data_IF_333175609052
#
_entry.id   IF_333175609052
#
_cell.length_a   1.000
_cell.length_b   1.000
_cell.length_c   1.000
_cell.angle_alpha   90.00
_cell.angle_beta   90.00
_cell.angle_gamma   90.00
#
_symmetry.space_group_name_H-M   'P 1'
#
loop_
_entity.id
_entity.type
_entity.pdbx_description
1 polymer ?
#
# COMPACT_ATOMS: atom_id res chain seq x y z
N UNK A 1 -2.77 2.39 14.86
CA UNK A 1 -4.02 1.82 14.91
C UNK A 1 -4.87 2.51 14.83
N UNK A 2 -5.42 2.21 13.56
CA UNK A 2 -6.44 3.01 12.69
C UNK A 2 -7.83 3.31 12.80
N UNK A 3 -8.40 3.30 14.15
CA UNK A 3 -9.39 3.04 14.34
C UNK A 3 -10.32 4.23 14.25
N UNK A 4 -12.02 4.55 13.95
CA UNK A 4 -13.10 5.27 13.52
C UNK A 4 -13.92 4.88 14.59
N UNK A 5 -14.69 5.39 15.60
CA UNK A 5 -15.79 5.10 15.74
C UNK A 5 -17.07 5.83 15.29
N UNK A 6 -17.59 4.81 14.59
CA UNK A 6 -19.31 4.94 13.93
C UNK A 6 -20.51 5.23 14.30
N UNK A 7 -21.17 6.27 15.27
CA UNK A 7 -22.83 6.11 15.66
C UNK A 7 -23.40 6.67 14.36
N UNK A 8 -23.97 5.76 14.03
CA UNK A 8 -24.49 5.53 12.69
C UNK A 8 -26.50 5.65 13.64
N UNK A 9 -27.39 6.52 12.67
CA UNK A 9 -29.29 6.56 13.15
C UNK A 9 -29.41 7.73 13.77
N UNK A 10 -28.62 9.02 13.64
CA UNK A 10 -28.58 10.27 14.38
C UNK A 10 -29.97 10.66 13.63
N UNK A 11 -30.31 10.35 12.85
CA UNK A 11 -31.84 10.71 12.47
C UNK A 11 -33.01 10.38 13.59
N UNK A 12 -32.86 9.17 13.73
CA UNK A 12 -34.29 8.39 15.20
C UNK A 12 -34.03 9.05 16.17
N UNK A 13 -32.49 9.74 16.53
CA UNK A 13 -32.50 10.84 17.79
C UNK A 13 -32.41 12.23 17.76
N UNK A 14 -32.94 13.27 16.23
CA UNK A 14 -33.02 14.73 16.01
C UNK A 14 -31.56 14.98 16.53
N UNK A 15 -30.68 14.33 16.10
CA UNK A 15 -29.45 14.43 16.48
C UNK A 15 -28.81 15.26 15.54
N UNK A 16 -27.66 16.34 15.41
CA UNK A 16 -26.62 16.65 14.42
C UNK A 16 -25.61 15.97 14.16
N UNK A 17 -25.06 15.72 12.71
CA UNK A 17 -23.48 15.17 12.94
C UNK A 17 -22.70 15.66 13.36
N UNK A 18 -21.99 15.21 13.92
CA UNK A 18 -20.64 15.57 14.78
C UNK A 18 -19.23 14.87 14.71
N UNK A 19 -18.34 15.44 14.60
CA UNK A 19 -17.20 14.53 14.76
C UNK A 19 -17.11 15.37 16.30
N UNK A 20 -16.61 13.80 17.40
CA UNK A 20 -16.35 13.71 18.87
C UNK A 20 -14.95 13.24 18.40
N UNK A 21 -14.09 13.33 19.80
CA UNK A 21 -13.35 12.10 20.21
C UNK A 21 -13.68 11.27 21.87
N UNK A 22 -13.68 10.00 21.45
CA UNK A 22 -13.74 9.41 22.58
C UNK A 22 -12.54 8.29 23.02
N UNK A 23 -11.45 8.71 23.67
CA UNK A 23 -10.83 7.93 24.69
C UNK A 23 -9.51 7.86 23.46
N UNK A 24 -9.11 8.95 22.69
CA UNK A 24 -8.20 9.20 21.87
C UNK A 24 -8.79 8.59 20.37
N UNK A 25 -9.69 8.51 20.16
CA UNK A 25 -10.58 7.61 19.15
C UNK A 25 -11.50 8.46 18.50
N UNK A 26 -11.17 9.46 17.29
CA UNK A 26 -12.37 9.88 16.32
C UNK A 26 -13.60 8.80 16.41
N UNK A 27 -14.81 9.92 16.63
CA UNK A 27 -16.16 9.52 16.97
C UNK A 27 -16.96 10.26 15.92
N UNK A 28 -17.56 9.80 14.98
CA UNK A 28 -17.97 10.51 14.17
C UNK A 28 -19.96 9.52 14.29
N UNK A 29 -20.71 10.53 14.58
CA UNK A 29 -22.30 10.89 14.59
C UNK A 29 -23.05 11.29 13.43
N UNK A 30 -23.26 10.38 12.52
CA UNK A 30 -23.88 10.43 11.42
C UNK A 30 -25.27 8.97 11.13
N UNK A 31 -26.35 9.95 10.08
CA UNK A 31 -27.10 8.59 9.39
C UNK A 31 -26.95 8.03 7.76
N UNK A 32 -26.21 6.84 7.93
CA UNK A 32 -26.36 6.39 6.70
C UNK A 32 -27.33 6.54 5.97
N UNK A 33 -28.59 7.02 6.07
CA UNK A 33 -29.67 6.74 5.73
C UNK A 33 -29.97 8.17 5.23
N UNK A 34 -30.33 9.27 5.43
CA UNK A 34 -30.13 10.34 5.21
C UNK A 34 -28.75 11.03 4.57
N UNK A 35 -27.66 9.92 4.91
CA UNK A 35 -26.67 10.69 3.80
C UNK A 35 -25.57 12.24 5.15
N UNK A 36 -26.38 12.67 6.07
CA UNK A 36 -25.71 13.89 7.17
C UNK A 36 -24.21 12.80 7.38
N UNK A 37 -23.49 13.30 7.81
CA UNK A 37 -22.36 13.41 8.63
C UNK A 37 -21.42 12.77 7.68
N UNK A 38 -21.72 11.96 6.67
CA UNK A 38 -20.94 11.25 5.74
C UNK A 38 -19.56 11.69 5.01
N UNK A 39 -19.75 12.89 4.71
CA UNK A 39 -18.54 14.18 4.55
C UNK A 39 -17.10 13.92 5.55
N UNK A 40 -17.82 14.10 6.51
CA UNK A 40 -17.29 14.45 7.91
C UNK A 40 -16.16 12.91 8.15
N UNK A 41 -17.29 11.84 7.84
CA UNK A 41 -16.26 10.44 7.78
C UNK A 41 -15.17 10.57 6.69
N UNK A 42 -15.67 11.04 5.40
CA UNK A 42 -14.89 10.32 4.51
C UNK A 42 -13.66 11.64 5.15
N UNK A 43 -13.51 13.04 4.96
CA UNK A 43 -12.56 13.87 6.02
C UNK A 43 -11.96 12.78 6.85
N UNK A 44 -12.37 12.30 7.76
CA UNK A 44 -12.04 11.70 9.05
C UNK A 44 -10.43 10.53 8.63
N UNK A 45 -11.64 9.63 7.44
CA UNK A 45 -10.92 8.68 7.08
C UNK A 45 -9.83 8.89 5.88
N UNK A 46 -9.45 10.04 5.16
CA UNK A 46 -8.36 10.35 4.26
C UNK A 46 -7.23 10.98 5.19
N UNK A 47 -7.83 11.43 6.47
CA UNK A 47 -6.48 12.07 7.51
C UNK A 47 -5.91 10.70 8.25
N UNK A 48 -6.79 10.34 8.36
CA UNK A 48 -6.20 8.73 8.71
C UNK A 48 -5.35 7.28 8.15
N UNK A 49 -6.02 7.51 6.93
CA UNK A 49 -5.11 6.67 6.24
C UNK A 49 -3.89 7.57 5.40
N UNK A 50 -3.56 8.90 5.81
CA UNK A 50 -2.38 9.37 5.69
C UNK A 50 -2.41 9.43 3.83
N UNK A 51 -3.47 9.70 3.33
CA UNK A 51 -3.56 10.12 2.02
C UNK A 51 -3.92 11.92 1.92
N UNK A 52 -2.08 12.30 1.63
CA UNK A 52 -1.40 13.43 1.50
C UNK A 52 -2.37 13.56 -0.44
N UNK A 53 -3.09 14.35 -0.62
CA UNK A 53 -3.19 14.46 -2.01
C UNK A 53 -2.14 15.17 -2.09
N UNK A 54 -1.12 15.22 -2.33
CA UNK A 54 0.46 15.41 -2.97
C UNK A 54 0.35 15.31 -4.49
N UNK A 55 0.41 16.67 -5.02
CA UNK A 55 0.24 16.53 -6.97
C UNK A 55 1.39 16.00 -6.93
N UNK A 56 2.07 15.59 -6.33
CA UNK A 56 3.00 14.59 -7.28
C UNK A 56 2.62 13.04 -7.57
N UNK A 57 2.64 13.11 -9.01
CA UNK A 57 1.89 11.75 -9.85
C UNK A 57 1.93 10.48 -9.10
N UNK A 58 0.64 10.09 -8.68
CA UNK A 58 0.44 9.37 -7.81
C UNK A 58 1.84 7.56 -8.41
N UNK A 59 2.78 7.57 -8.13
CA UNK A 59 3.52 6.25 -8.70
C UNK A 59 2.77 5.14 -8.01
N UNK A 60 1.92 4.42 -8.39
CA UNK A 60 1.02 3.76 -8.14
C UNK A 60 2.09 2.55 -8.44
N UNK A 61 3.32 1.93 -7.38
CA UNK A 61 3.55 0.98 -7.27
C UNK A 61 2.93 -0.08 -6.68
N UNK A 62 2.69 -1.25 -7.28
CA UNK A 62 2.05 -2.54 -6.84
C UNK A 62 2.89 -3.35 -5.80
N UNK A 63 2.63 -4.57 -4.78
CA UNK A 63 3.13 -4.71 -4.05
C UNK A 63 4.63 -5.41 -4.50
N UNK A 64 4.54 -6.25 -5.65
CA UNK A 64 5.74 -6.74 -6.83
C UNK A 64 6.51 -5.98 -7.17
N UNK A 65 6.27 -4.26 -6.95
CA UNK A 65 7.80 -3.76 -7.86
C UNK A 65 8.32 -3.08 -6.34
N UNK A 66 7.67 -3.01 -5.19
CA UNK A 66 8.14 -2.90 -3.82
C UNK A 66 9.14 -3.87 -3.57
N UNK A 67 8.64 -5.23 -3.96
CA UNK A 67 9.44 -5.92 -3.34
C UNK A 67 10.51 -6.50 -4.00
N UNK A 68 10.72 -6.21 -5.22
CA UNK A 68 11.55 -5.76 -6.20
C UNK A 68 12.77 -5.03 -5.60
N UNK A 69 12.13 -3.61 -5.42
CA UNK A 69 12.71 -2.46 -5.12
C UNK A 69 13.79 -3.30 -3.54
N UNK A 70 12.81 -3.70 -2.93
CA UNK A 70 13.45 -4.06 -1.19
C UNK A 70 14.55 -4.95 -1.49
N UNK A 71 14.54 -5.76 -2.80
CA UNK A 71 15.20 -7.24 -3.04
C UNK A 71 16.60 -6.70 -3.35
N UNK A 72 16.50 -5.44 -4.62
CA UNK A 72 17.59 -4.75 -5.21
C UNK A 72 18.06 -3.91 -4.10
N UNK A 73 17.82 -3.23 -3.60
CA UNK A 73 18.58 -2.73 -2.36
C UNK A 73 19.25 -3.39 -0.91
N UNK A 74 18.73 -4.96 -0.84
CA UNK A 74 19.73 -5.42 0.02
C UNK A 74 20.33 -5.87 -0.61
N UNK A 75 20.52 -6.57 -1.81
CA UNK A 75 22.23 -6.57 -2.32
C UNK A 75 22.80 -5.52 -2.73
N UNK A 76 22.24 -3.99 -3.14
CA UNK A 76 23.27 -3.28 -3.36
C UNK A 76 24.17 -2.73 -2.09
N UNK A 77 23.21 -3.38 -1.03
CA UNK A 77 23.93 -3.36 0.46
C UNK A 77 24.93 -4.25 0.42
N UNK A 78 24.60 -5.59 0.22
CA UNK A 78 25.13 -6.46 0.55
C UNK A 78 26.88 -6.27 -0.64
N UNK A 79 26.59 -5.37 -1.68
CA UNK A 79 27.45 -5.34 -2.60
C UNK A 79 28.84 -4.35 -2.16
N UNK A 80 28.32 -3.11 -1.29
CA UNK A 80 28.93 -2.40 -0.71
C UNK A 80 29.51 -3.00 0.51
N UNK A 81 29.35 -3.73 1.20
CA UNK A 81 30.11 -4.31 2.10
C UNK A 81 31.08 -5.57 1.81
N UNK A 82 31.05 -6.26 0.32
CA UNK A 82 31.91 -6.94 -0.23
C UNK A 82 32.43 -6.27 -1.70
N UNK A 83 32.91 -4.80 -0.96
CA UNK A 83 33.25 -3.77 -1.99
C UNK A 83 35.13 -4.31 -2.33
N UNK A 84 35.62 -4.87 -1.66
CA UNK A 84 36.85 -5.46 -1.53
C UNK A 84 37.29 -6.90 -2.49
N UNK A 85 35.78 -7.54 -2.08
CA UNK A 85 35.80 -8.98 -3.19
C UNK A 85 35.52 -8.07 -4.38
N UNK A 86 35.96 -8.39 -6.12
CA UNK A 86 35.74 -8.11 -6.92
C UNK A 86 34.48 -8.94 -7.36
N UNK A 87 34.51 -9.80 -7.52
CA UNK A 87 33.81 -11.10 -7.82
C UNK A 87 32.49 -11.22 -6.94
N UNK A 88 32.98 -11.33 -6.02
CA UNK A 88 31.49 -11.16 -4.90
C UNK A 88 30.48 -9.53 -5.07
N UNK A 89 31.19 -8.43 -4.99
CA UNK A 89 30.38 -7.41 -5.52
C UNK A 89 29.73 -7.31 -6.57
N UNK A 90 30.11 -8.07 -7.68
CA UNK A 90 29.90 -8.41 -9.27
C UNK A 90 28.71 -8.90 -9.08
N UNK A 91 28.58 -10.38 -8.74
CA UNK A 91 27.58 -11.06 -8.24
C UNK A 91 26.46 -10.31 -7.45
N UNK A 92 26.00 -9.76 -6.33
CA UNK A 92 25.45 -8.61 -5.81
C UNK A 92 24.64 -7.49 -6.65
N UNK A 93 25.75 -7.23 -7.73
CA UNK A 93 25.28 -6.18 -8.38
C UNK A 93 24.84 -6.59 -9.47
N UNK A 94 24.80 -8.06 -9.96
CA UNK A 94 24.53 -8.52 -11.12
C UNK A 94 22.56 -9.51 -10.23
N UNK A 95 22.33 -9.63 -9.00
CA UNK A 95 21.07 -9.78 -8.39
C UNK A 95 20.35 -8.23 -8.31
N UNK A 96 20.96 -7.61 -7.98
CA UNK A 96 20.26 -6.14 -8.10
C UNK A 96 19.53 -5.53 -9.06
N UNK A 97 20.44 -5.75 -9.99
CA UNK A 97 20.07 -5.47 -11.75
C UNK A 97 18.89 -6.44 -12.04
N UNK A 98 18.78 -7.64 -11.85
CA UNK A 98 18.07 -8.78 -12.26
C UNK A 98 16.28 -8.29 -11.33
N UNK A 99 16.80 -8.23 -9.75
CA UNK A 99 15.42 -7.97 -9.55
C UNK A 99 14.74 -6.85 -9.39
N UNK A 100 15.49 -5.35 -10.17
CA UNK A 100 14.91 -4.16 -10.88
C UNK A 100 14.44 -4.26 -12.61
N UNK A 101 15.30 -5.36 -13.21
CA UNK A 101 14.35 -6.27 -14.52
C UNK A 101 13.07 -6.47 -14.10
N UNK A 102 12.91 -7.13 -13.29
CA UNK A 102 11.51 -7.66 -12.83
C UNK A 102 9.94 -6.31 -12.81
N UNK A 103 10.63 -4.96 -12.53
CA UNK A 103 9.64 -4.05 -12.31
C UNK A 103 9.72 -3.02 -13.90
N UNK A 104 10.79 -3.73 -15.12
CA UNK A 104 10.37 -3.22 -16.52
C UNK A 104 9.84 -4.11 -17.21
N UNK A 105 9.71 -5.64 -16.89
CA UNK A 105 8.74 -6.64 -17.53
C UNK A 105 9.82 -7.08 -18.04
N UNK A 106 11.21 -7.15 -17.94
CA UNK A 106 12.21 -7.43 -18.63
C UNK A 106 12.32 -9.34 -17.97
N UNK A 107 11.58 -10.26 -18.22
CA UNK A 107 11.67 -11.86 -17.52
C UNK A 107 12.57 -12.79 -19.06
N UNK A 108 12.74 -13.60 -18.16
CA UNK A 108 13.48 -14.79 -18.97
C UNK A 108 12.02 -15.91 -19.27
N UNK A 109 11.42 -15.85 -20.35
CA UNK A 109 10.23 -16.56 -20.64
C UNK A 109 9.73 -17.42 -19.81
N UNK A 110 10.46 -18.22 -19.03
CA UNK A 110 9.97 -19.22 -17.92
C UNK A 110 9.26 -19.20 -16.95
N UNK A 111 9.56 -17.94 -16.08
CA UNK A 111 8.81 -17.14 -15.13
C UNK A 111 7.36 -16.66 -15.61
N UNK A 112 6.99 -16.52 -16.76
CA UNK A 112 5.30 -15.31 -17.19
C UNK A 112 4.70 -16.58 -16.81
N UNK A 113 4.72 -18.29 -16.92
CA UNK A 113 3.57 -18.77 -17.72
C UNK A 113 3.20 -19.56 -15.59
N UNK A 114 4.42 -19.60 -14.33
CA UNK A 114 4.16 -19.97 -13.12
C UNK A 114 3.67 -19.23 -12.46
N UNK A 115 3.13 -17.69 -13.14
CA UNK A 115 2.53 -16.52 -12.65
C UNK A 115 1.20 -16.07 -12.54
N UNK A 116 1.29 -16.58 -14.34
CA UNK A 116 -0.15 -16.48 -15.28
C UNK A 116 -1.07 -17.33 -14.41
N UNK A 117 -0.60 -18.92 -13.92
CA UNK A 117 -1.62 -19.48 -13.67
C UNK A 117 -1.58 -20.15 -12.00
N UNK A 118 -0.59 -19.26 -11.46
CA UNK A 118 -1.22 -18.89 -9.94
C UNK A 118 -2.21 -18.86 -9.15
N UNK A 119 -2.62 -17.19 -10.12
CA UNK A 119 -3.97 -16.65 -9.78
C UNK A 119 -5.64 -17.44 -10.60
N UNK A 120 -5.20 -18.96 -11.40
CA UNK A 120 -6.69 -19.17 -12.13
C UNK A 120 -6.49 -20.40 -10.55
N UNK A 121 -8.00 -20.58 -10.52
CA UNK A 121 -8.32 -21.75 -10.03
C UNK A 121 -8.41 -22.48 -10.64
N UNK A 122 -8.52 -23.87 -10.16
CA UNK A 122 -8.35 -24.79 -10.78
C UNK A 122 -9.73 -25.76 -11.34
N UNK A 123 -9.57 -25.04 -12.13
CA UNK A 123 -11.34 -26.09 -12.53
C UNK A 123 -12.33 -24.69 -13.77
N UNK A 124 -11.55 -24.15 -14.88
CA UNK A 124 -12.16 -23.60 -15.79
C UNK A 124 -11.51 -24.51 -16.77
#
# INVERSE_FOLDING_TARGET
>A
NKSIVVFNKIDLKGQSASLNERGGIPAVNLSAKTGAGIEILKECLLEKAGVRLSEEMPFMARERHLNALDRAAAHVTAALINIGTIELCAEELRVAQNAISEITGEFVADDLLGEIFSNFCVGK
#
